data_IF_129693117939
#
_entry.id   IF_129693117939
#
_cell.length_a   1.000
_cell.length_b   1.000
_cell.length_c   1.000
_cell.angle_alpha   90.00
_cell.angle_beta   90.00
_cell.angle_gamma   90.00
#
_symmetry.space_group_name_H-M   'P 1'
#
loop_
_entity.id
_entity.type
_entity.pdbx_description
1 polymer ?
#
# COMPACT_ATOMS: atom_id res chain seq x y z
N UNK A 1 27.57 15.05 10.65
CA UNK A 1 27.17 13.49 9.77
C UNK A 1 25.96 13.53 10.32
N UNK A 2 24.85 13.11 9.48
CA UNK A 2 23.46 12.49 9.67
C UNK A 2 23.72 11.03 9.27
N UNK A 3 23.98 10.03 10.16
CA UNK A 3 23.66 8.81 10.14
C UNK A 3 22.25 8.43 8.95
N UNK A 4 22.44 7.76 7.96
CA UNK A 4 21.36 7.83 7.26
C UNK A 4 21.14 5.78 7.81
N UNK A 5 19.84 5.98 8.91
CA UNK A 5 19.25 4.82 9.11
C UNK A 5 18.39 4.25 8.38
N UNK A 6 19.34 2.98 7.57
CA UNK A 6 18.39 2.34 6.31
C UNK A 6 17.82 1.32 7.53
N UNK A 7 16.39 2.06 7.46
CA UNK A 7 15.35 1.50 8.24
C UNK A 7 14.46 0.31 7.42
N UNK A 8 15.10 -0.85 7.45
CA UNK A 8 14.50 -1.76 6.81
C UNK A 8 12.88 -2.04 7.05
N UNK A 9 12.16 -1.44 6.19
CA UNK A 9 10.54 -1.43 6.55
C UNK A 9 9.82 -3.53 6.57
N UNK A 10 9.59 -3.85 7.97
CA UNK A 10 9.35 -4.91 7.70
C UNK A 10 8.06 -5.40 6.55
N UNK A 11 7.91 -6.47 6.48
CA UNK A 11 7.22 -6.84 5.37
C UNK A 11 5.59 -6.57 5.85
N UNK A 12 5.36 -6.80 7.66
CA UNK A 12 4.46 -7.17 7.72
C UNK A 12 4.11 -6.18 9.23
N UNK A 13 3.38 -5.01 9.18
CA UNK A 13 3.32 -4.01 9.82
C UNK A 13 2.02 -3.65 10.86
N UNK A 14 2.24 -3.78 12.11
CA UNK A 14 1.27 -2.89 13.09
C UNK A 14 0.83 -2.13 12.61
N UNK A 15 -0.67 -1.83 12.89
CA UNK A 15 -1.46 -0.61 13.12
C UNK A 15 -1.02 0.65 12.74
N UNK A 16 -0.52 1.06 14.03
CA UNK A 16 0.56 2.40 13.77
C UNK A 16 1.82 2.47 12.87
N UNK A 17 2.59 1.47 12.69
CA UNK A 17 3.29 1.72 11.13
C UNK A 17 2.80 1.41 9.96
N UNK A 18 1.39 0.94 9.77
CA UNK A 18 0.98 0.66 8.71
C UNK A 18 -0.02 1.93 8.19
N UNK A 19 -0.46 2.67 9.10
CA UNK A 19 -1.37 4.28 9.59
C UNK A 19 -0.08 5.36 8.66
N UNK A 20 0.90 4.61 9.16
CA UNK A 20 2.27 5.77 9.31
C UNK A 20 2.91 5.46 8.01
N UNK A 21 2.42 4.55 7.44
CA UNK A 21 3.04 4.18 5.87
C UNK A 21 2.36 4.50 4.78
N UNK A 22 0.74 4.45 5.29
CA UNK A 22 0.21 5.41 4.50
C UNK A 22 -0.14 6.80 4.59
N UNK A 23 0.46 7.70 5.70
CA UNK A 23 0.10 9.05 6.19
C UNK A 23 -1.26 9.39 6.79
N UNK A 24 -1.60 8.19 7.32
CA UNK A 24 -3.13 8.11 7.49
C UNK A 24 -3.38 8.30 9.38
N UNK A 25 -4.36 8.54 9.72
CA UNK A 25 -4.78 8.00 11.52
C UNK A 25 -4.70 6.20 11.87
N UNK A 26 -4.51 5.79 12.78
CA UNK A 26 -4.89 4.36 13.20
C UNK A 26 -6.45 4.17 12.74
N UNK A 27 -7.23 5.04 13.28
CA UNK A 27 -8.73 5.23 13.23
C UNK A 27 -9.14 5.25 12.00
N UNK A 28 -8.73 5.85 10.79
CA UNK A 28 -8.54 5.85 9.35
C UNK A 28 -8.20 4.60 8.95
N UNK A 29 -7.49 4.11 9.05
CA UNK A 29 -6.58 2.77 8.66
C UNK A 29 -7.23 1.50 9.01
N UNK A 30 -8.15 1.53 10.04
CA UNK A 30 -9.26 0.61 10.24
C UNK A 30 -10.33 0.68 9.59
N UNK A 31 -10.77 1.94 8.91
CA UNK A 31 -11.64 2.21 7.74
C UNK A 31 -11.73 1.63 6.88
N UNK A 32 -10.72 1.80 6.25
CA UNK A 32 -10.30 1.22 4.46
C UNK A 32 -10.45 0.16 4.56
N UNK A 33 -10.74 -1.03 5.20
CA UNK A 33 -10.86 -2.15 5.08
C UNK A 33 -9.80 -2.84 4.15
N UNK A 34 -8.85 -2.82 4.10
CA UNK A 34 -7.34 -3.49 4.09
C UNK A 34 -7.29 -5.03 4.33
N UNK A 35 -7.20 -5.97 3.85
CA UNK A 35 -6.89 -7.33 4.31
C UNK A 35 -5.37 -7.08 5.47
N UNK A 36 -5.68 -8.27 6.12
CA UNK A 36 -5.23 -8.23 7.63
C UNK A 36 -4.86 -9.44 7.96
N UNK A 37 -3.25 -9.71 7.96
CA UNK A 37 -2.60 -11.46 8.34
C UNK A 37 -2.74 -10.93 9.50
N UNK A 38 -2.92 -12.71 10.06
CA UNK A 38 -3.52 -12.78 11.02
C UNK A 38 -1.84 -13.86 11.39
N UNK A 39 -1.44 -13.51 12.86
CA UNK A 39 -0.25 -13.88 13.50
C UNK A 39 -0.70 -14.31 14.87
N UNK A 40 -0.97 -15.64 15.00
CA UNK A 40 -1.76 -15.64 16.46
C UNK A 40 -2.24 -14.74 16.75
N UNK A 41 -2.40 -13.72 17.49
CA UNK A 41 -3.52 -12.80 18.27
C UNK A 41 -3.19 -11.55 17.78
N UNK A 42 -2.27 -11.62 17.18
CA UNK A 42 -1.61 -10.52 15.95
C UNK A 42 -2.45 -10.14 15.23
N UNK A 43 -2.47 -9.19 14.91
CA UNK A 43 -3.12 -8.51 13.17
C UNK A 43 -2.46 -7.62 12.65
N UNK A 44 -1.36 -7.70 11.18
CA UNK A 44 -0.49 -7.16 10.83
C UNK A 44 -0.97 -7.02 9.38
N UNK A 45 -0.90 -5.95 8.81
CA UNK A 45 -0.78 -5.45 7.32
C UNK A 45 0.54 -5.64 6.52
N UNK A 46 -0.25 -6.17 5.15
CA UNK A 46 1.48 -7.14 4.31
C UNK A 46 1.56 -5.30 4.19
N UNK A 47 2.53 -4.66 3.65
CA UNK A 47 3.42 -3.33 3.09
C UNK A 47 2.66 -3.66 1.46
N UNK A 48 2.72 -4.81 0.89
CA UNK A 48 2.38 -5.10 -0.57
C UNK A 48 0.99 -4.45 -0.47
N UNK A 49 -0.29 -5.42 -0.19
CA UNK A 49 -1.91 -4.93 0.30
C UNK A 49 -1.76 -3.17 0.79
N UNK A 50 -0.53 -2.40 1.32
CA UNK A 50 -0.93 -1.29 1.45
C UNK A 50 -0.50 -0.73 0.21
N UNK A 51 0.34 -0.58 -0.42
CA UNK A 51 0.86 -0.71 -1.91
C UNK A 51 0.32 -0.08 -3.35
N UNK A 52 -0.81 -1.44 -3.14
CA UNK A 52 -1.76 -2.12 -3.96
C UNK A 52 -2.72 -1.28 -3.54
N UNK A 53 -3.48 -0.75 -2.41
CA UNK A 53 -4.60 0.11 -2.18
C UNK A 53 -4.33 1.55 -2.53
N UNK A 54 -2.59 1.94 -2.17
CA UNK A 54 -2.29 2.87 -2.58
C UNK A 54 -2.62 3.78 -3.97
N UNK A 55 -1.81 2.60 -4.60
CA UNK A 55 -1.78 2.83 -6.37
C UNK A 55 -3.23 2.60 -7.16
N UNK A 56 -4.27 2.24 -6.06
CA UNK A 56 -5.35 2.15 -6.47
C UNK A 56 -6.17 3.10 -6.05
N UNK A 57 -5.66 4.50 -5.62
CA UNK A 57 -6.54 5.21 -5.49
C UNK A 57 -6.74 6.50 -6.19
N UNK A 58 -7.62 7.04 -5.92
CA UNK A 58 -7.94 8.75 -7.63
C UNK A 58 -7.06 9.45 -7.42
N UNK A 59 -6.40 9.19 -8.75
CA UNK A 59 -5.28 11.05 -8.12
C UNK A 59 -6.76 11.89 -8.49
N UNK A 60 -6.13 13.44 -8.14
CA UNK A 60 -6.88 14.04 -8.55
C UNK A 60 -6.63 15.35 -9.59
N UNK A 61 -7.31 15.00 -10.62
CA UNK A 61 -7.65 15.40 -12.09
C UNK A 61 -7.33 14.47 -13.07
N UNK A 62 -7.27 13.15 -12.04
CA UNK A 62 -7.56 12.19 -13.30
C UNK A 62 -8.27 11.89 -14.59
N UNK A 63 -7.41 12.14 -15.57
CA UNK A 63 -7.68 11.46 -17.09
C UNK A 63 -8.08 10.08 -16.86
N UNK A 64 -9.15 10.05 -17.25
CA UNK A 64 -9.83 8.49 -17.69
C UNK A 64 -8.98 7.84 -18.35
N UNK A 65 -8.28 6.93 -18.46
CA UNK A 65 -7.55 6.42 -19.25
C UNK A 65 -5.71 6.31 -18.96
N UNK A 66 -5.40 5.22 -19.30
CA UNK A 66 -5.46 3.62 -20.03
C UNK A 66 -4.68 2.92 -19.19
N UNK A 67 -5.29 1.50 -19.00
CA UNK A 67 -4.16 0.06 -18.88
C UNK A 67 -3.20 0.77 -20.27
N UNK A 68 -2.33 1.54 -20.75
CA UNK A 68 -2.08 1.99 -22.21
C UNK A 68 -0.64 0.82 -21.91
N UNK A 69 -0.47 0.18 -20.39
CA UNK A 69 0.55 -1.21 -20.76
C UNK A 69 -0.37 -2.34 -21.33
N UNK A 70 -1.64 -2.61 -21.48
CA UNK A 70 -2.37 -3.74 -21.95
C UNK A 70 -1.89 -3.21 -23.56
N UNK A 71 -2.04 -2.16 -24.06
CA UNK A 71 -1.94 -1.65 -25.47
C UNK A 71 -0.35 -1.73 -25.83
N UNK A 72 0.85 -1.55 -25.02
CA UNK A 72 2.01 -1.82 -25.59
C UNK A 72 2.67 -3.71 -25.58
N UNK A 73 1.44 -3.96 -24.57
CA UNK A 73 2.16 -5.40 -24.76
C UNK A 73 2.08 -6.70 -26.03
N UNK A 74 1.20 -5.49 -27.10
CA UNK A 74 1.03 -6.95 -28.40
C UNK A 74 0.67 -7.97 -28.53
N UNK A 75 0.60 -9.01 -27.67
CA UNK A 75 -0.11 -10.08 -27.85
C UNK A 75 -1.54 -10.49 -28.09
N UNK A 76 -1.63 -9.83 -29.90
CA UNK A 76 -2.47 -10.37 -30.69
C UNK A 76 -1.77 -11.66 -30.89
N UNK A 77 -2.24 -13.19 -31.52
CA UNK A 77 -1.85 -14.29 -32.06
C UNK A 77 -1.96 -13.92 -33.85
#
# INVERSE_FOLDING_TARGET
>A
MRTRDIQFAPRLLPAPEAAHYLGVSTSTLRSLNIPRRQLGAKRLYDRLDLDAFASGLPTEGNLSGDSECDSLFGVSS
#
